data_IF_918159311296
#
_entry.id   IF_918159311296
#
_cell.length_a   1.000
_cell.length_b   1.000
_cell.length_c   1.000
_cell.angle_alpha   90.00
_cell.angle_beta   90.00
_cell.angle_gamma   90.00
#
_symmetry.space_group_name_H-M   'P 1'
#
loop_
_entity.id
_entity.type
_entity.pdbx_description
1 polymer ?
#
# COMPACT_ATOMS: atom_id res chain seq x y z
N UNK A 1 -1.75 -54.68 -8.55
CA UNK A 1 -0.81 -53.22 -8.70
C UNK A 1 -1.34 -52.28 -9.07
N UNK A 2 -0.86 -50.97 -8.49
CA UNK A 2 -1.83 -49.79 -8.62
C UNK A 2 -0.33 -48.92 -9.38
N UNK A 3 -0.25 -47.64 -10.04
CA UNK A 3 -1.24 -46.48 -9.43
C UNK A 3 -1.78 -45.76 -10.57
N UNK A 4 -2.61 -44.80 -10.13
CA UNK A 4 -2.68 -43.40 -10.66
C UNK A 4 -2.03 -42.41 -11.62
N UNK A 5 -2.47 -41.28 -12.46
CA UNK A 5 -2.92 -39.89 -11.84
C UNK A 5 -3.84 -38.98 -12.40
N UNK A 6 -5.02 -38.20 -12.02
CA UNK A 6 -4.66 -36.88 -11.48
C UNK A 6 -5.30 -35.99 -12.73
N UNK A 7 -6.21 -35.66 -13.08
CA UNK A 7 -6.94 -34.46 -13.50
C UNK A 7 -6.81 -33.30 -13.79
N UNK A 8 -7.72 -32.96 -14.61
CA UNK A 8 -8.05 -31.41 -15.13
C UNK A 8 -6.96 -30.34 -14.85
N UNK A 9 -6.24 -29.83 -16.20
CA UNK A 9 -5.71 -28.81 -16.58
C UNK A 9 -6.24 -27.22 -16.32
N UNK A 10 -5.72 -26.89 -15.22
CA UNK A 10 -6.48 -25.72 -14.77
C UNK A 10 -5.53 -24.62 -15.82
N UNK A 11 -6.12 -23.37 -16.57
CA UNK A 11 -5.09 -22.57 -17.33
C UNK A 11 -4.08 -21.57 -15.90
N UNK A 12 -3.02 -21.77 -16.37
CA UNK A 12 -1.74 -21.14 -15.31
C UNK A 12 -1.96 -19.76 -15.40
N UNK A 13 -2.18 -19.31 -14.33
CA UNK A 13 -2.14 -18.19 -13.60
C UNK A 13 -2.39 -16.66 -14.10
N UNK A 14 -3.33 -16.04 -14.11
CA UNK A 14 -3.62 -14.35 -13.88
C UNK A 14 -2.63 -14.11 -12.95
N UNK A 15 -1.38 -13.61 -13.83
CA UNK A 15 0.17 -12.65 -13.24
C UNK A 15 -0.54 -11.38 -13.56
N UNK A 16 -1.23 -11.05 -11.80
CA UNK A 16 -1.58 -9.73 -11.64
C UNK A 16 -0.71 -9.07 -11.79
N UNK A 17 -0.67 -8.12 -12.91
CA UNK A 17 0.37 -6.94 -13.32
C UNK A 17 0.58 -6.32 -12.08
N UNK A 18 2.18 -6.67 -11.66
CA UNK A 18 2.76 -5.58 -10.51
C UNK A 18 2.49 -4.17 -10.97
N UNK A 19 1.50 -3.87 -10.74
CA UNK A 19 0.54 -2.76 -10.40
C UNK A 19 2.10 -1.60 -10.30
N UNK A 20 2.98 -0.57 -10.67
CA UNK A 20 3.65 0.15 -10.90
C UNK A 20 3.34 0.90 -9.23
N UNK A 21 4.62 0.75 -8.36
CA UNK A 21 5.03 1.01 -6.98
C UNK A 21 4.67 2.76 -7.06
N UNK A 22 3.34 2.91 -7.15
CA UNK A 22 3.11 4.17 -6.22
C UNK A 22 3.77 4.63 -5.12
N UNK A 23 4.33 5.73 -5.39
CA UNK A 23 5.08 6.50 -4.37
C UNK A 23 4.23 6.89 -3.51
N UNK A 24 4.70 6.70 -2.26
CA UNK A 24 3.04 6.29 -1.03
C UNK A 24 3.66 6.75 0.47
N UNK A 25 3.19 7.26 1.22
CA UNK A 25 4.01 7.92 2.32
C UNK A 25 3.25 6.57 3.37
N UNK A 26 3.00 5.57 3.20
CA UNK A 26 2.40 4.35 4.05
C UNK A 26 3.50 3.71 4.93
N UNK A 27 4.74 3.24 5.02
CA UNK A 27 5.75 2.93 5.49
C UNK A 27 5.79 4.15 7.48
N UNK A 28 6.21 5.65 6.09
CA UNK A 28 6.16 6.52 7.28
C UNK A 28 4.95 6.64 8.49
N UNK A 29 3.99 6.33 8.53
CA UNK A 29 2.44 6.67 8.62
C UNK A 29 2.68 5.78 9.37
N UNK A 30 3.01 4.50 9.60
CA UNK A 30 3.36 3.11 10.35
C UNK A 30 3.80 2.94 11.01
N UNK A 31 4.96 4.06 10.88
CA UNK A 31 6.31 3.80 12.20
C UNK A 31 6.12 5.02 12.70
N UNK A 32 5.51 6.25 12.61
CA UNK A 32 5.09 6.64 13.40
C UNK A 32 4.08 6.44 14.00
N UNK A 33 2.85 5.78 13.40
CA UNK A 33 1.39 4.58 14.45
C UNK A 33 1.85 4.12 15.91
N UNK A 34 3.27 3.18 15.06
CA UNK A 34 3.63 2.34 15.80
C UNK A 34 4.44 3.07 17.52
N UNK A 35 4.92 3.88 16.85
CA UNK A 35 5.72 4.96 17.85
C UNK A 35 5.19 5.81 18.87
N UNK A 36 3.73 5.99 18.62
CA UNK A 36 2.70 6.70 19.39
C UNK A 36 1.67 5.33 20.04
N UNK A 37 1.37 4.25 19.42
CA UNK A 37 0.13 3.36 19.68
C UNK A 37 0.91 1.62 19.34
N UNK A 38 1.77 1.56 19.80
CA UNK A 38 2.08 0.08 20.08
C UNK A 38 1.24 -1.06 19.46
N UNK A 39 -0.12 -1.10 20.13
CA UNK A 39 -0.65 -2.15 20.14
C UNK A 39 -1.84 -1.71 19.24
N UNK A 40 -2.02 -0.72 18.39
CA UNK A 40 -3.13 -0.02 17.95
C UNK A 40 -2.61 -0.34 15.73
N UNK A 41 -4.00 -0.66 15.08
CA UNK A 41 -3.64 -1.20 13.89
C UNK A 41 -4.65 -0.20 12.87
N UNK A 42 -4.24 -0.02 12.11
CA UNK A 42 -4.69 1.08 11.10
C UNK A 42 -5.40 0.54 9.38
N UNK A 43 -6.91 0.71 9.14
CA UNK A 43 -7.39 0.11 8.06
C UNK A 43 -6.54 0.23 7.02
N UNK A 44 -6.99 0.07 5.55
CA UNK A 44 -6.50 0.41 4.56
C UNK A 44 -6.93 1.57 4.20
N UNK A 45 -8.51 1.65 4.54
CA UNK A 45 -8.89 2.78 4.41
C UNK A 45 -8.27 4.16 4.70
N UNK A 46 -8.28 4.14 5.98
CA UNK A 46 -7.54 4.91 6.99
C UNK A 46 -6.38 5.21 6.52
N UNK A 47 -5.60 4.55 6.11
CA UNK A 47 -4.55 4.40 5.37
C UNK A 47 -4.20 5.13 4.14
N UNK A 48 -4.95 4.94 3.22
CA UNK A 48 -5.68 5.84 2.14
C UNK A 48 -5.49 7.33 2.07
N UNK A 49 -6.71 7.63 3.18
CA UNK A 49 -6.96 8.62 4.10
C UNK A 49 -5.42 9.82 4.43
N UNK A 50 -4.71 9.24 5.30
CA UNK A 50 -3.79 9.47 5.58
C UNK A 50 -2.99 9.64 4.74
N UNK A 51 -2.27 9.39 3.76
CA UNK A 51 -1.66 9.05 2.74
C UNK A 51 -1.57 10.35 1.51
N UNK A 52 -3.13 10.36 1.54
CA UNK A 52 -3.97 11.68 0.58
C UNK A 52 -3.21 13.33 1.65
N UNK A 53 -3.54 13.10 2.90
CA UNK A 53 -3.59 13.99 3.68
C UNK A 53 -2.02 14.55 4.12
N UNK A 54 -1.16 13.63 3.92
CA UNK A 54 -0.02 14.20 3.78
C UNK A 54 0.91 14.64 2.49
N UNK A 55 -0.05 14.35 1.27
CA UNK A 55 0.43 14.52 0.19
C UNK A 55 -0.73 16.23 0.13
N UNK A 56 -1.78 16.33 0.42
CA UNK A 56 -1.96 17.81 0.29
C UNK A 56 -1.58 18.80 1.10
N UNK A 57 -1.10 18.41 2.13
CA UNK A 57 -0.53 19.01 3.46
C UNK A 57 1.55 19.44 2.86
N UNK A 58 1.69 18.56 1.89
CA UNK A 58 3.09 19.33 1.14
C UNK A 58 3.11 19.90 -0.22
N UNK A 59 1.87 19.21 -0.95
CA UNK A 59 1.50 20.22 -2.11
C UNK A 59 1.28 21.77 -1.58
N UNK A 60 0.77 21.91 -0.74
CA UNK A 60 0.66 23.64 -0.24
C UNK A 60 2.01 23.94 0.16
N UNK A 61 3.07 23.30 1.13
CA UNK A 61 3.80 23.76 1.57
C UNK A 61 4.78 24.22 0.35
N UNK A 62 4.60 23.27 -1.03
CA UNK A 62 5.49 24.01 -2.03
C UNK A 62 4.86 24.96 -2.70
N UNK A 63 3.68 24.50 -2.42
CA UNK A 63 3.21 25.63 -3.20
C UNK A 63 3.28 26.71 -2.45
N UNK A 64 3.52 27.70 -1.34
CA UNK A 64 4.12 28.13 -0.79
C UNK A 64 5.48 28.66 -0.61
N UNK A 65 6.29 28.01 -0.69
CA UNK A 65 7.46 27.94 -0.88
C UNK A 65 7.88 28.55 -2.63
N UNK A 66 7.17 27.73 -3.33
CA UNK A 66 7.69 28.47 -4.98
C UNK A 66 7.29 30.28 -5.28
N UNK A 67 6.37 30.04 -4.01
CA UNK A 67 6.03 31.56 -3.67
C UNK A 67 7.19 32.52 -3.69
N UNK A 68 7.95 32.18 -3.25
CA UNK A 68 9.73 32.70 -2.91
C UNK A 68 10.37 32.51 -3.68
#
# INVERSE_FOLDING_TARGET
>A
MAPKTAAASKPAADKKRRSSRKETFNSYIFKVLKQVHPKTGISKKSMMIMNSLVSDTFDRIVSEAGVF
#
